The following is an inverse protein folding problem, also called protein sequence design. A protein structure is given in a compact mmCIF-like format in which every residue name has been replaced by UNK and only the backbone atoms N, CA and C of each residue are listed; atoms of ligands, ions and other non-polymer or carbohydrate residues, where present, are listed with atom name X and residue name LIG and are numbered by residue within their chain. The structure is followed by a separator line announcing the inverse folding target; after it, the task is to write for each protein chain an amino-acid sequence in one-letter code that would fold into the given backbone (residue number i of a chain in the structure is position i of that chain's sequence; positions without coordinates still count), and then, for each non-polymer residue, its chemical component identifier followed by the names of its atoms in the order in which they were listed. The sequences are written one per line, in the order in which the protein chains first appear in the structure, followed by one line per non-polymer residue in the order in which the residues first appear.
data_IF_507993262101
#
_entry.id   IF_507993262101
#
_cell.length_a   1.000
_cell.length_b   1.000
_cell.length_c   1.000
_cell.angle_alpha   90.00
_cell.angle_beta   90.00
_cell.angle_gamma   90.00
#
_symmetry.space_group_name_H-M   'P 1'
#
loop_
_entity.id
_entity.type
_entity.pdbx_description
1 polymer ?
#
# COMPACT_ATOMS: atom_id res chain seq x y z
N UNK A 1 -19.15 -9.60 4.62
CA UNK A 1 -19.70 -8.81 5.00
C UNK A 1 -19.78 -6.94 4.59
N UNK A 2 -21.02 -6.41 4.55
CA UNK A 2 -21.49 -5.17 3.52
C UNK A 2 -21.57 -4.68 4.44
N UNK A 3 -20.92 -3.65 5.56
CA UNK A 3 -20.63 -3.47 6.60
C UNK A 3 -21.05 -1.62 6.26
N UNK A 4 -21.13 -1.39 4.54
CA UNK A 4 -21.32 -0.12 4.05
C UNK A 4 -20.15 0.61 4.28
N UNK A 5 -19.26 0.13 4.88
CA UNK A 5 -17.65 1.20 5.47
C UNK A 5 -16.70 0.73 3.73
N UNK A 6 -15.98 2.07 3.97
CA UNK A 6 -15.44 1.80 2.50
C UNK A 6 -14.00 0.76 3.24
N UNK A 7 -13.65 0.45 1.52
CA UNK A 7 -12.34 -0.45 2.28
C UNK A 7 -11.57 -0.40 0.85
N UNK A 8 -10.42 -0.95 0.66
CA UNK A 8 -9.63 -0.66 -0.12
C UNK A 8 -8.55 -2.12 -0.20
N UNK A 9 -7.85 -2.86 -1.23
CA UNK A 9 -7.39 -3.45 -0.95
C UNK A 9 -6.03 -3.34 -1.91
N UNK A 10 -4.68 -3.26 -0.98
CA UNK A 10 -3.20 -2.70 -1.75
C UNK A 10 -2.50 -4.23 -2.01
N UNK A 11 -1.95 -3.92 -3.04
CA UNK A 11 -1.21 -4.81 -3.05
C UNK A 11 0.33 -4.50 -2.75
N UNK A 12 1.56 -4.39 -2.00
CA UNK A 12 2.65 -4.43 -2.12
C UNK A 12 3.91 -5.17 -2.85
N UNK A 13 4.67 -4.50 -2.39
CA UNK A 13 6.06 -5.28 -3.13
C UNK A 13 6.88 -5.55 -2.17
N UNK A 14 7.60 -6.16 -1.45
CA UNK A 14 8.55 -6.12 -0.38
C UNK A 14 9.66 -7.20 -0.93
N UNK A 15 10.85 -6.42 -0.91
CA UNK A 15 11.93 -7.24 -1.11
C UNK A 15 12.69 -8.20 -0.42
N UNK A 16 12.83 -9.36 0.19
CA UNK A 16 13.54 -9.53 0.80
C UNK A 16 15.05 -9.08 0.82
N UNK A 17 15.54 -9.08 2.40
CA UNK A 17 16.68 -8.60 2.73
C UNK A 17 17.86 -9.76 1.91
N UNK A 18 17.80 -10.57 1.76
CA UNK A 18 18.68 -11.71 1.46
C UNK A 18 18.78 -12.05 -0.07
N UNK A 19 19.56 -12.74 -1.12
CA UNK A 19 19.37 -13.08 -2.43
C UNK A 19 19.80 -14.57 -2.04
N UNK A 20 18.43 -15.26 -3.12
CA UNK A 20 18.69 -16.64 -4.07
C UNK A 20 20.21 -17.06 -4.12
N UNK A 21 20.51 -18.38 -4.27
CA UNK A 21 21.65 -18.78 -4.99
C UNK A 21 22.36 -17.97 -6.23
N UNK A 22 21.29 -17.94 -6.97
CA UNK A 22 22.25 -17.37 -8.21
C UNK A 22 22.22 -15.77 -8.21
N UNK A 23 21.79 -15.04 -7.15
CA UNK A 23 22.06 -13.58 -6.86
C UNK A 23 20.73 -12.73 -7.35
N UNK A 24 19.77 -13.39 -7.09
CA UNK A 24 18.84 -12.67 -7.27
C UNK A 24 17.74 -11.88 -6.29
N UNK A 25 17.14 -11.31 -6.42
CA UNK A 25 16.68 -10.57 -5.36
C UNK A 25 14.99 -11.08 -5.25
N UNK A 26 14.78 -11.71 -4.41
CA UNK A 26 13.46 -11.88 -3.99
C UNK A 26 12.47 -10.84 -3.73
N UNK A 27 11.14 -10.80 -4.17
CA UNK A 27 9.96 -10.02 -3.79
C UNK A 27 8.75 -11.05 -3.98
N UNK A 28 8.19 -10.33 -2.48
CA UNK A 28 6.72 -10.80 -2.02
C UNK A 28 5.95 -9.80 -2.54
N UNK A 29 4.72 -10.46 -3.20
CA UNK A 29 3.67 -9.45 -3.04
C UNK A 29 2.79 -9.93 -2.11
N UNK A 30 2.08 -8.89 -1.61
CA UNK A 30 1.70 -9.30 0.05
C UNK A 30 0.67 -8.06 -0.32
N UNK A 31 -0.83 -8.49 -0.25
CA UNK A 31 -2.04 -7.81 0.28
C UNK A 31 -2.46 -7.15 1.25
N UNK A 32 -2.87 -6.13 1.43
CA UNK A 32 -3.27 -5.66 2.62
C UNK A 32 -4.46 -5.18 2.41
N UNK A 33 -5.43 -5.02 3.65
CA UNK A 33 -6.89 -4.78 3.19
C UNK A 33 -7.17 -3.93 4.56
N UNK A 34 -7.10 -2.53 3.86
CA UNK A 34 -7.73 -1.11 5.09
C UNK A 34 -8.93 -1.26 4.77
N UNK A 35 -10.19 -0.42 6.04
CA UNK A 35 -11.33 -0.21 5.75
C UNK A 35 -11.64 1.03 6.91
N UNK A 36 -12.82 1.63 6.19
CA UNK A 36 -13.19 3.02 7.34
C UNK A 36 -12.32 4.15 6.69
N UNK A 37 -11.45 4.90 7.72
CA UNK A 37 -10.93 6.15 7.74
C UNK A 37 -9.51 5.98 6.96
N UNK A 38 -9.31 4.25 6.94
CA UNK A 38 -7.54 4.29 6.21
C UNK A 38 -7.73 3.81 4.88
N UNK A 39 -8.89 3.52 4.62
CA UNK A 39 -9.23 3.04 3.06
C UNK A 39 -9.61 4.52 2.15
N UNK A 40 -9.56 5.36 2.93
CA UNK A 40 -9.84 6.99 2.34
C UNK A 40 -8.81 7.19 2.63
N UNK A 41 -8.00 7.20 3.93
CA UNK A 41 -6.49 7.79 3.37
C UNK A 41 -5.75 7.32 2.18
N UNK A 42 -5.66 5.84 1.98
CA UNK A 42 -5.18 5.22 1.02
C UNK A 42 -5.78 5.69 -0.42
N UNK A 43 -7.43 5.84 -0.03
CA UNK A 43 -7.36 6.26 -2.11
C UNK A 43 -6.62 7.64 -2.14
N UNK A 44 -6.76 8.36 -0.94
CA UNK A 44 -6.18 10.07 -1.08
C UNK A 44 -4.82 10.03 -1.64
N UNK A 45 -4.04 9.66 -0.47
CA UNK A 45 -2.49 9.68 -0.30
C UNK A 45 -1.46 8.54 -1.42
N UNK A 46 -2.72 6.76 -1.13
CA UNK A 46 -1.66 6.06 -1.82
C UNK A 46 -1.22 5.73 -3.20
N UNK A 47 -0.68 5.75 -4.14
CA UNK A 47 -0.04 5.76 -5.32
C UNK A 47 0.95 4.56 -5.93
N UNK A 48 0.86 4.16 -6.99
CA UNK A 48 1.48 3.28 -7.49
C UNK A 48 2.92 3.88 -7.30
N UNK A 49 3.78 2.28 -6.28
CA UNK A 49 5.47 2.82 -6.85
C UNK A 49 5.65 4.16 -5.40
N UNK A 50 4.36 4.58 -4.49
CA UNK A 50 4.43 4.77 -3.31
C UNK A 50 5.58 3.73 -1.97
N UNK A 51 6.10 3.87 -1.19
CA UNK A 51 6.68 3.61 -0.32
C UNK A 51 5.58 3.52 1.08
N UNK A 52 5.38 2.53 1.48
CA UNK A 52 4.14 2.40 2.74
C UNK A 52 4.80 1.27 3.55
N UNK A 53 4.39 1.53 5.05
CA UNK A 53 4.11 0.36 6.52
C UNK A 53 3.15 0.21 6.34
N UNK A 54 2.47 -0.91 6.79
CA UNK A 54 1.23 -1.29 7.20
C UNK A 54 1.48 -2.86 8.58
N UNK A 55 0.92 -2.39 9.75
CA UNK A 55 0.85 -3.16 10.86
C UNK A 55 -0.63 -3.58 10.80
N UNK A 56 -0.83 -4.84 10.91
CA UNK A 56 -2.47 -5.57 10.96
C UNK A 56 -2.11 -7.04 11.40
N UNK A 57 -3.34 -7.79 11.47
CA UNK A 57 -3.53 -9.25 11.56
C UNK A 57 -3.18 -10.23 10.28
N UNK A 58 -3.12 -11.19 10.35
CA UNK A 58 -3.08 -11.80 9.01
C UNK A 58 -4.44 -12.62 9.30
N UNK A 59 -5.13 -12.39 8.44
CA UNK A 59 -6.50 -12.76 7.33
C UNK A 59 -6.11 -14.44 6.58
N UNK A 60 -6.41 -15.12 6.80
CA UNK A 60 -6.71 -16.28 6.01
C UNK A 60 -7.83 -16.62 5.08
N UNK A 61 -7.74 -16.55 3.61
CA UNK A 61 -8.71 -16.51 2.62
C UNK A 61 -8.78 -17.94 2.53
N UNK A 62 -10.23 -18.20 2.71
CA UNK A 62 -10.55 -19.54 2.51
C UNK A 62 -11.27 -19.50 1.01
N UNK A 63 -11.30 -20.41 0.27
CA UNK A 63 -12.14 -20.72 -0.81
C UNK A 63 -13.09 -21.51 -0.74
N UNK A 64 -14.01 -21.57 -0.65
CA UNK A 64 -15.33 -22.17 -0.61
C UNK A 64 -15.60 -23.12 -1.73
N UNK A 65 -15.18 -22.68 -2.84
CA UNK A 65 -15.14 -23.38 -4.03
C UNK A 65 -14.39 -24.04 -4.23
N UNK A 66 -13.07 -24.39 -3.41
CA UNK A 66 -12.09 -25.26 -3.97
C UNK A 66 -11.43 -25.33 -2.20
N UNK A 67 -12.28 -26.39 -1.22
CA UNK A 67 -11.68 -26.35 -0.04
C UNK A 67 -9.86 -27.08 -0.25
N UNK A 68 -9.91 -27.54 -1.12
CA UNK A 68 -8.69 -28.14 -1.34
C UNK A 68 -7.14 -26.93 -1.62
N UNK A 69 -7.72 -26.12 -2.30
CA UNK A 69 -6.93 -24.73 -2.79
C UNK A 69 -5.88 -24.67 -1.38
N UNK A 70 -4.80 -24.51 -1.65
CA UNK A 70 -3.66 -23.62 -0.26
C UNK A 70 -4.41 -22.24 0.09
N UNK A 71 -5.39 -22.15 1.10
CA UNK A 71 -5.78 -21.40 1.97
C UNK A 71 -4.50 -19.69 1.72
N UNK A 72 -4.86 -18.57 0.86
CA UNK A 72 -4.13 -17.14 0.59
C UNK A 72 -4.08 -16.72 2.05
N UNK A 73 -3.50 -15.56 2.26
CA UNK A 73 -3.38 -14.77 3.73
C UNK A 73 -3.38 -13.09 2.55
N UNK A 74 -3.94 -12.45 3.41
CA UNK A 74 -3.42 -11.03 3.21
C UNK A 74 -3.56 -10.25 4.92
N UNK A 75 -2.85 -8.97 4.87
CA UNK A 75 -2.52 -8.11 6.24
C UNK A 75 -4.12 -7.34 6.29
N UNK A 76 -4.97 -7.32 7.11
CA UNK A 76 -6.26 -6.65 7.61
C UNK A 76 -5.15 -5.62 8.52
N UNK A 77 -4.90 -4.64 8.13
CA UNK A 77 -4.71 -3.08 8.30
C UNK A 77 -5.00 -2.32 9.23
N UNK A 78 -4.42 -2.19 10.23
CA UNK A 78 -4.97 -1.45 11.61
C UNK A 78 -4.17 0.09 11.41
N UNK A 79 -3.28 0.02 10.88
CA UNK A 79 -2.37 1.03 10.78
C UNK A 79 -1.81 1.31 9.57
N UNK A 80 -1.58 2.31 8.78
CA UNK A 80 -0.75 2.13 7.43
C UNK A 80 -0.14 3.71 7.49
N UNK A 81 0.88 3.87 7.35
CA UNK A 81 1.68 5.28 6.91
C UNK A 81 2.74 5.27 5.56
N UNK A 82 2.44 6.44 4.88
CA UNK A 82 3.31 6.44 3.56
C UNK A 82 4.45 6.98 4.14
N UNK A 83 5.50 6.65 3.61
CA UNK A 83 7.16 6.85 3.76
C UNK A 83 7.62 7.31 2.02
N UNK A 84 6.43 7.23 1.37
CA UNK A 84 7.48 8.16 0.28
C UNK A 84 6.76 9.79 0.70
N UNK A 85 7.68 10.82 0.17
CA UNK A 85 7.47 11.99 -0.17
C UNK A 85 6.34 11.86 -0.94
N UNK A 86 5.14 13.32 -1.03
CA UNK A 86 4.10 13.75 -1.99
C UNK A 86 4.79 13.34 -3.30
N UNK A 87 3.85 12.92 -4.16
CA UNK A 87 4.02 12.51 -5.58
C UNK A 87 4.60 13.54 -6.55
N UNK A 88 6.00 12.89 -7.30
CA UNK A 88 6.81 14.22 -7.70
C UNK A 88 6.07 15.05 -8.71
N UNK A 89 4.80 14.82 -9.47
CA UNK A 89 3.60 15.40 -10.26
C UNK A 89 3.26 16.43 -9.27
N UNK A 90 3.26 16.66 -8.47
CA UNK A 90 2.60 17.47 -7.08
C UNK A 90 3.74 18.28 -6.59
N UNK A 91 4.50 17.96 -6.20
CA UNK A 91 6.02 18.71 -6.08
C UNK A 91 6.82 19.61 -7.09
N UNK A 92 6.39 19.37 -8.62
CA UNK A 92 6.43 20.50 -9.56
C UNK A 92 5.63 21.11 -9.58
N UNK A 93 4.40 21.32 -9.15
CA UNK A 93 3.29 22.31 -8.98
C UNK A 93 3.66 23.18 -7.32
N UNK A 94 3.85 22.51 -7.10
CA UNK A 94 4.58 23.72 -5.28
C UNK A 94 6.06 24.50 -5.75
N UNK A 95 6.76 23.76 -6.70
CA UNK A 95 8.29 24.32 -6.62
C UNK A 95 7.92 25.70 -7.42
N UNK A 96 6.71 25.95 -8.18
CA UNK A 96 6.58 26.98 -9.07
C UNK A 96 5.86 28.47 -8.38
N UNK A 97 5.02 27.99 -7.13
CA UNK A 97 4.59 29.44 -6.58
C UNK A 97 5.47 29.64 -5.09
N UNK A 98 6.62 29.43 -5.29
CA UNK A 98 7.36 30.10 -4.26
C UNK A 98 8.62 30.91 -5.44
N UNK A 99 8.56 31.28 -6.29
CA UNK A 99 9.36 32.11 -7.32
C UNK A 99 8.83 33.38 -7.53
N UNK A 100 7.28 33.57 -7.56
CA UNK A 100 6.88 34.83 -8.03
C UNK A 100 6.72 36.04 -6.26
N UNK A 101 7.47 36.17 -5.63
CA UNK A 101 6.83 37.13 -4.73
C UNK A 101 8.01 38.05 -3.92
N UNK A 102 9.40 37.80 -4.70
CA UNK A 102 10.19 38.78 -4.23
C UNK A 102 10.78 39.58 -5.88
N UNK A 103 10.06 40.28 -6.23
CA UNK A 103 10.17 41.70 -7.03
C UNK A 103 8.82 42.36 -7.71
N UNK A 104 8.67 43.35 -6.85
CA UNK A 104 8.13 44.50 -6.92
C UNK A 104 8.79 45.55 -6.39
#
# INVERSE_FOLDING_TARGET
ETTGKPYAILRIASDRRYRDQEGNRLTDFISIKVRGPLAEFCAAYAWKGCKLAASGDFETITFSDDPTRQPGFLIKATEVELLSPRRAEDATAAGQNQGECEAA
#
